data_IF_035188223558
#
_entry.id   IF_035188223558
#
_cell.length_a   1.000
_cell.length_b   1.000
_cell.length_c   1.000
_cell.angle_alpha   90.00
_cell.angle_beta   90.00
_cell.angle_gamma   90.00
#
_symmetry.space_group_name_H-M   'P 1'
#
loop_
_entity.id
_entity.type
_entity.pdbx_description
1 polymer ?
#
# COMPACT_ATOMS: atom_id res chain seq x y z
N UNK A 1 18.44 -2.25 -2.42
CA UNK A 1 17.50 -2.41 -1.95
C UNK A 1 16.89 -1.44 -1.08
N UNK A 2 15.62 -1.26 -1.77
CA UNK A 2 14.35 -0.29 -1.10
C UNK A 2 13.44 -0.87 -0.23
N UNK A 3 13.92 0.01 0.77
CA UNK A 3 13.01 -0.02 2.21
C UNK A 3 11.55 0.29 1.98
N UNK A 4 10.35 -0.14 2.20
CA UNK A 4 9.12 -0.41 2.06
C UNK A 4 8.46 -0.43 3.40
N UNK A 5 7.73 1.21 3.54
CA UNK A 5 6.99 1.06 4.77
C UNK A 5 5.52 0.56 3.68
N UNK A 6 4.49 -0.68 4.63
CA UNK A 6 3.08 -1.10 4.48
C UNK A 6 2.26 0.00 5.19
N UNK A 7 1.40 0.54 4.81
CA UNK A 7 0.17 0.83 5.57
C UNK A 7 -1.17 -0.13 5.01
N UNK A 8 -2.10 -0.58 5.76
CA UNK A 8 -3.43 -1.60 5.43
C UNK A 8 -4.22 -0.81 5.77
N UNK A 9 -5.35 -1.36 5.63
CA UNK A 9 -6.78 -1.52 6.21
C UNK A 9 -7.19 -1.79 7.17
N UNK A 10 -8.00 -0.77 8.23
CA UNK A 10 -8.48 -1.94 9.25
C UNK A 10 -9.72 -2.85 8.66
N UNK A 11 -10.60 -2.66 7.47
CA UNK A 11 -11.64 -3.23 7.14
C UNK A 11 -10.87 -5.00 7.23
N UNK A 12 -9.96 -5.03 6.64
CA UNK A 12 -9.32 -6.02 6.30
C UNK A 12 -8.27 -6.70 7.33
N UNK A 13 -7.85 -6.24 8.07
CA UNK A 13 -6.82 -6.83 9.16
C UNK A 13 -7.22 -7.64 9.95
N UNK A 14 -8.38 -8.12 10.51
CA UNK A 14 -8.45 -9.07 11.29
C UNK A 14 -8.70 -10.90 10.28
N UNK A 15 -8.56 -10.31 8.94
CA UNK A 15 -8.44 -11.60 8.07
C UNK A 15 -7.18 -11.46 6.49
N UNK A 16 -6.45 -10.52 6.76
CA UNK A 16 -5.29 -10.88 5.90
C UNK A 16 -3.95 -10.19 6.61
N UNK A 17 -3.39 -11.53 7.09
CA UNK A 17 -2.36 -11.48 7.59
C UNK A 17 -1.20 -10.95 6.54
N UNK A 18 -1.26 -10.09 5.42
CA UNK A 18 -0.50 -9.92 4.49
C UNK A 18 0.57 -10.46 3.67
N UNK A 19 0.00 -12.00 3.55
CA UNK A 19 1.25 -13.10 3.41
C UNK A 19 1.21 -12.74 1.86
N UNK A 20 0.37 -12.17 0.89
CA UNK A 20 0.78 -12.19 -0.45
C UNK A 20 1.53 -10.91 -0.59
N UNK A 21 1.65 -9.92 0.14
CA UNK A 21 1.81 -8.45 -0.18
C UNK A 21 3.75 -8.73 0.35
N UNK A 22 3.72 -9.75 1.56
CA UNK A 22 4.74 -9.54 1.98
C UNK A 22 5.77 -11.18 0.38
N UNK A 23 4.87 -11.72 0.42
CA UNK A 23 5.56 -12.33 -0.77
C UNK A 23 6.14 -12.04 -1.91
N UNK A 24 4.77 -11.03 -2.52
CA UNK A 24 5.32 -10.28 -3.77
C UNK A 24 6.51 -9.10 -3.47
N UNK A 25 6.40 -8.39 -2.35
CA UNK A 25 8.19 -7.93 -1.83
C UNK A 25 9.01 -8.61 -2.16
N UNK A 26 9.24 -9.82 -1.54
CA UNK A 26 10.46 -10.59 -1.49
C UNK A 26 10.65 -11.21 -2.84
N UNK A 27 9.51 -10.84 -3.57
CA UNK A 27 9.87 -11.73 -5.12
C UNK A 27 10.14 -10.54 -5.83
N UNK A 28 9.88 -9.43 -5.56
CA UNK A 28 10.18 -8.46 -6.14
C UNK A 28 9.02 -8.04 -7.82
N UNK A 29 7.37 -8.86 -7.54
CA UNK A 29 6.70 -8.66 -8.53
C UNK A 29 5.46 -7.98 -7.88
N UNK A 30 4.27 -7.44 -8.96
CA UNK A 30 3.08 -7.19 -8.57
C UNK A 30 3.96 -5.57 -8.63
N UNK A 31 2.76 -5.23 -7.25
CA UNK A 31 3.31 -3.58 -7.24
C UNK A 31 4.87 -3.53 -6.80
N UNK A 32 5.77 -4.17 -6.84
CA UNK A 32 7.10 -4.12 -6.19
C UNK A 32 7.79 -4.68 -7.62
N UNK A 33 7.59 -4.68 -8.92
CA UNK A 33 8.54 -5.12 -10.44
C UNK A 33 9.22 -4.21 -10.47
N UNK A 34 9.16 -3.15 -9.85
CA UNK A 34 10.02 -1.89 -10.03
C UNK A 34 11.14 -1.86 -9.65
N UNK A 35 11.25 -2.84 -8.82
CA UNK A 35 12.68 -2.38 -7.37
C UNK A 35 13.60 -4.12 -7.59
N UNK A 36 15.21 -3.96 -7.54
CA UNK A 36 15.80 -4.63 -7.96
C UNK A 36 16.25 -5.77 -6.67
N UNK A 37 15.09 -5.40 -5.07
CA UNK A 37 15.35 -6.28 -4.05
C UNK A 37 14.85 -5.00 -3.06
N UNK A 38 13.45 -6.11 -2.57
CA UNK A 38 12.74 -5.20 -1.32
C UNK A 38 13.10 -5.29 0.25
N UNK A 39 13.06 -4.49 0.96
CA UNK A 39 12.83 -5.10 2.68
C UNK A 39 12.08 -4.28 3.23
N UNK A 40 11.11 -4.65 3.95
CA UNK A 40 10.10 -4.91 4.93
C UNK A 40 10.53 -3.46 5.68
N UNK A 41 10.10 -2.40 5.85
CA UNK A 41 10.34 -1.10 7.51
C UNK A 41 9.53 -0.91 8.45
N UNK A 42 8.45 -1.48 8.24
CA UNK A 42 7.03 -1.51 9.28
C UNK A 42 5.66 -1.62 8.69
N UNK A 43 4.71 -1.95 9.48
CA UNK A 43 3.58 -2.33 9.21
C UNK A 43 2.55 -1.04 9.60
N UNK A 44 1.73 -0.53 9.24
CA UNK A 44 0.97 0.35 10.08
C UNK A 44 -0.89 0.05 9.51
N UNK A 45 -1.33 -0.49 11.02
CA UNK A 45 -2.98 -0.25 10.00
C UNK A 45 -3.52 1.34 9.73
N UNK A 46 -4.19 1.64 8.82
CA UNK A 46 -4.86 3.40 8.79
C UNK A 46 -6.25 2.63 9.34
N UNK A 47 -7.11 3.96 10.07
CA UNK A 47 -8.15 3.75 10.55
C UNK A 47 -9.02 4.76 10.15
N UNK A 48 -10.09 4.40 9.54
CA UNK A 48 -10.86 5.45 9.30
C UNK A 48 -11.22 6.84 10.17
N UNK A 49 -11.52 8.24 9.59
CA UNK A 49 -11.25 8.28 8.20
C UNK A 49 -10.04 8.48 8.12
N UNK A 50 -8.77 8.08 8.20
CA UNK A 50 -7.51 8.27 7.88
C UNK A 50 -7.12 9.72 8.61
N UNK A 51 -6.92 9.99 9.66
CA UNK A 51 -6.54 11.14 10.17
C UNK A 51 -5.19 10.43 10.68
N UNK A 52 -4.85 9.60 10.71
CA UNK A 52 -3.68 8.68 11.47
C UNK A 52 -2.66 8.91 10.61
N UNK A 53 -2.52 8.45 9.40
CA UNK A 53 -2.00 8.24 8.40
C UNK A 53 -0.23 9.52 7.64
N UNK A 54 -0.68 10.28 8.31
CA UNK A 54 0.27 11.37 8.41
C UNK A 54 1.54 11.10 9.52
N UNK A 55 0.53 10.37 10.65
CA UNK A 55 2.22 10.12 11.59
C UNK A 55 2.14 9.06 11.49
N UNK A 56 1.69 7.96 11.13
CA UNK A 56 2.54 7.04 10.74
C UNK A 56 3.65 6.84 9.26
N UNK A 57 2.92 8.14 8.42
CA UNK A 57 3.86 7.94 7.17
C UNK A 57 4.86 8.96 8.17
N UNK A 58 5.17 9.67 9.05
CA UNK A 58 6.69 10.25 9.46
C UNK A 58 7.21 9.43 10.34
N UNK A 59 6.31 8.17 11.07
CA UNK A 59 7.07 7.19 11.58
C UNK A 59 7.82 6.04 10.85
N UNK A 60 7.35 5.71 9.58
CA UNK A 60 7.68 5.10 8.96
C UNK A 60 9.14 5.64 8.11
N UNK A 61 9.41 7.24 7.67
CA UNK A 61 9.88 7.40 7.40
C UNK A 61 11.34 7.36 8.16
N UNK A 62 10.99 8.05 9.80
CA UNK A 62 11.94 8.22 10.79
C UNK A 62 12.87 6.83 11.02
N UNK A 63 12.13 5.34 10.81
CA UNK A 63 12.60 4.10 10.59
C UNK A 63 13.47 3.97 9.25
N UNK A 64 13.59 4.66 8.04
CA UNK A 64 14.17 4.30 6.70
C UNK A 64 13.91 3.92 6.44
N UNK A 65 12.41 4.12 5.99
CA UNK A 65 11.30 3.84 4.82
C UNK A 65 11.56 4.86 3.54
N UNK A 66 12.19 4.42 2.67
CA UNK A 66 12.52 4.92 1.15
C UNK A 66 10.69 5.25 0.33
N UNK A 67 10.18 4.38 0.04
CA UNK A 67 8.82 4.43 0.02
C UNK A 67 7.64 3.59 0.70
N UNK A 68 6.23 4.11 0.78
CA UNK A 68 5.21 3.21 1.63
C UNK A 68 3.94 2.87 0.32
N UNK A 69 3.62 1.86 0.46
CA UNK A 69 2.42 1.15 -0.27
C UNK A 69 1.43 0.99 0.27
N UNK A 70 0.44 1.57 -0.07
CA UNK A 70 -1.25 1.12 0.07
C UNK A 70 -1.03 -0.09 -0.37
N UNK A 71 -2.06 -1.48 0.67
CA UNK A 71 -2.39 -2.58 0.15
C UNK A 71 -3.73 -2.21 -0.87
N UNK A 72 -3.50 -3.25 -2.23
CA UNK A 72 -4.35 -3.03 -3.16
C UNK A 72 -5.54 -3.38 -2.60
N UNK A 73 -6.54 -4.09 -1.71
CA UNK A 73 -7.64 -3.98 -1.06
C UNK A 73 -7.84 -2.45 -0.69
N UNK A 74 -7.34 -1.55 -0.38
CA UNK A 74 -7.80 0.07 -0.33
C UNK A 74 -8.88 0.16 -1.60
N UNK A 75 -7.72 0.11 -2.71
CA UNK A 75 -8.61 0.60 -3.99
C UNK A 75 -8.90 -0.56 -4.87
N UNK A 76 -9.10 -1.78 -4.18
CA UNK A 76 -9.53 -2.82 -5.52
C UNK A 76 -9.87 -3.84 -4.76
N UNK A 77 -10.93 -4.74 -5.36
CA UNK A 77 -11.70 -5.87 -4.74
C UNK A 77 -11.61 -7.15 -5.25
N UNK A 78 -11.82 -8.18 -4.69
CA UNK A 78 -12.01 -9.44 -5.26
C UNK A 78 -13.46 -9.74 -5.60
N UNK A 79 -13.37 -10.63 -7.32
CA UNK A 79 -14.43 -10.73 -7.64
C UNK A 79 -14.16 -12.59 -8.48
N UNK A 80 -15.36 -12.74 -9.14
CA UNK A 80 -15.00 -13.88 -9.35
C UNK A 80 -13.88 -14.46 -10.70
N UNK A 81 -14.01 -13.18 -11.18
CA UNK A 81 -12.94 -13.27 -12.18
C UNK A 81 -11.18 -12.88 -12.30
N UNK A 82 -11.31 -12.25 -10.75
CA UNK A 82 -10.48 -11.63 -10.16
C UNK A 82 -10.22 -10.62 -9.57
N UNK A 83 -9.13 -9.97 -9.27
CA UNK A 83 -9.30 -8.14 -8.96
C UNK A 83 -9.10 -7.48 -9.70
N UNK A 84 -10.30 -6.37 -9.33
CA UNK A 84 -10.89 -5.48 -10.08
C UNK A 84 -10.91 -4.40 -9.39
N UNK A 85 -10.92 -2.97 -9.87
CA UNK A 85 -10.71 -1.65 -9.65
C UNK A 85 -12.29 -1.10 -9.43
N UNK A 86 -13.34 -1.29 -10.41
CA UNK A 86 -14.40 -0.72 -11.00
C UNK A 86 -15.30 -0.87 -9.59
N UNK A 87 -15.41 -2.11 -8.69
CA UNK A 87 -16.50 -1.37 -7.35
C UNK A 87 -15.54 -1.02 -6.75
N UNK A 88 -14.04 -0.08 -6.78
CA UNK A 88 -13.06 -0.07 -5.89
C UNK A 88 -13.09 -0.98 -4.51
N UNK A 89 -12.13 -0.37 -3.93
CA UNK A 89 -11.93 -1.44 -2.56
C UNK A 89 -12.45 -1.22 -1.14
N UNK A 90 -11.65 -0.89 -0.19
CA UNK A 90 -12.24 -0.75 1.44
C UNK A 90 -12.03 0.90 1.54
N UNK A 91 -11.55 1.41 0.78
CA UNK A 91 -11.00 2.97 0.94
C UNK A 91 -12.11 4.03 0.07
N UNK A 92 -13.21 4.53 0.30
CA UNK A 92 -13.25 5.51 -0.69
C UNK A 92 -12.53 6.85 -1.26
N UNK A 93 -11.30 7.18 -0.40
CA UNK A 93 -10.87 8.49 -0.51
C UNK A 93 -9.29 7.96 -0.50
N UNK A 94 -9.22 6.48 -1.10
CA UNK A 94 -7.38 6.35 -1.03
C UNK A 94 -6.72 7.06 -2.11
N UNK A 95 -6.90 7.93 -2.74
CA UNK A 95 -5.98 8.96 -3.48
C UNK A 95 -5.88 10.25 -2.59
N UNK A 96 -6.78 10.69 -2.04
CA UNK A 96 -6.53 11.46 -0.67
C UNK A 96 -5.88 10.98 0.33
N UNK A 97 -5.69 9.57 0.70
CA UNK A 97 -5.04 9.32 1.90
C UNK A 97 -3.47 9.36 1.05
N UNK A 98 -3.49 8.40 -0.03
CA UNK A 98 -2.00 8.73 -0.65
C UNK A 98 -1.11 9.89 -0.57
N UNK A 99 -2.10 10.94 -0.83
CA UNK A 99 -1.37 12.20 -1.27
C UNK A 99 -1.51 12.85 0.03
N UNK A 100 -1.75 12.47 1.20
CA UNK A 100 -1.89 12.74 2.90
C UNK A 100 -0.41 12.30 3.15
N UNK A 101 -0.34 10.62 2.41
CA UNK A 101 0.84 9.91 3.30
C UNK A 101 1.92 10.88 2.25
N UNK A 102 2.01 11.34 1.23
CA UNK A 102 2.94 11.28 0.42
C UNK A 102 3.33 12.74 0.95
N UNK A 103 2.60 13.97 0.96
CA UNK A 103 2.81 15.32 1.51
C UNK A 103 3.88 15.21 2.96
N UNK A 104 2.84 14.46 4.11
CA UNK A 104 3.24 14.11 5.32
C UNK A 104 4.60 13.92 5.71
N UNK A 105 5.18 12.76 5.05
CA UNK A 105 6.45 12.30 5.20
C UNK A 105 7.42 12.55 3.77
N UNK A 106 7.12 13.32 3.21
CA UNK A 106 7.83 13.92 1.42
C UNK A 106 8.61 12.24 1.22
N UNK A 107 7.87 11.45 1.26
CA UNK A 107 8.62 10.12 0.15
C UNK A 107 7.20 10.04 -0.70
N UNK A 108 7.49 9.00 -1.83
CA UNK A 108 6.51 8.46 -2.49
C UNK A 108 5.59 7.37 -2.12
N UNK A 109 4.68 7.79 -1.95
CA UNK A 109 3.33 6.73 -1.97
C UNK A 109 2.46 6.16 -3.13
N UNK A 110 2.87 4.29 -3.15
CA UNK A 110 2.24 4.05 -4.16
C UNK A 110 0.86 2.84 -3.88
N UNK A 111 -0.07 3.06 -4.45
CA UNK A 111 -0.95 2.23 -4.53
C UNK A 111 -0.80 0.66 -5.09
N UNK A 112 -0.70 -0.22 -4.44
CA UNK A 112 -0.61 -1.41 -4.85
C UNK A 112 0.20 -2.26 -3.93
N UNK A 113 0.51 -3.62 -3.89
CA UNK A 113 1.11 -4.31 -3.18
C UNK A 113 0.87 -6.07 -3.89
N UNK A 114 0.21 -7.00 -3.57
CA UNK A 114 -0.05 -8.04 -4.05
C UNK A 114 -1.49 -8.08 -4.94
N UNK A 115 -1.87 -9.00 -5.83
CA UNK A 115 -3.30 -9.10 -6.40
C UNK A 115 -3.91 -7.49 -7.32
N UNK A 116 -2.78 -7.52 -7.88
CA UNK A 116 -3.13 -6.04 -8.68
C UNK A 116 -4.00 -6.61 -9.60
N UNK A 117 -5.03 -5.57 -9.99
CA UNK A 117 -5.71 -5.80 -11.13
C UNK A 117 -5.26 -5.89 -12.14
N UNK A 118 -6.10 -6.95 -13.19
CA UNK A 118 -5.53 -6.93 -14.73
C UNK A 118 -5.22 -5.95 -15.23
N UNK A 119 -4.27 -5.30 -15.81
CA UNK A 119 -3.75 -4.44 -16.43
C UNK A 119 -3.37 -2.61 -16.02
N UNK A 120 -3.45 -3.16 -14.16
CA UNK A 120 -3.16 -2.10 -13.41
C UNK A 120 -1.50 -2.26 -13.46
N UNK A 121 -1.36 -0.47 -13.85
CA UNK A 121 -0.26 -0.05 -12.99
C UNK A 121 -0.22 0.83 -12.05
N UNK A 122 1.08 0.19 -11.30
CA UNK A 122 0.81 1.37 -9.99
C UNK A 122 0.86 2.42 -10.04
N UNK A 123 0.32 3.41 -9.24
CA UNK A 123 -0.02 4.65 -9.49
C UNK A 123 0.82 5.50 -8.34
N UNK A 124 2.03 6.53 -8.23
CA UNK A 124 2.38 6.98 -7.52
C UNK A 124 2.06 8.15 -6.74
N UNK A 125 1.63 8.95 -5.81
CA UNK A 125 1.75 10.08 -5.11
C UNK A 125 2.82 10.57 -4.68
N UNK A 126 3.45 11.57 -5.20
CA UNK A 126 5.11 12.75 -4.91
C UNK A 126 4.46 14.28 -4.09
#
# INVERSE_FOLDING_TARGET
MTKVGLIRCEKNETRCPLTNCFKTMLETTEGFAGYDACTPVGVFTCRCPGNNVADMAKILKSKGAQVIHLCTCTFASKTEEGWDKTKGGFCPDIEKIAADISRASGLPCILGTAHLPKDYSPITFE
#
